data_IF_265267520180
#
_entry.id   IF_265267520180
#
_cell.length_a   1.000
_cell.length_b   1.000
_cell.length_c   1.000
_cell.angle_alpha   90.00
_cell.angle_beta   90.00
_cell.angle_gamma   90.00
#
_symmetry.space_group_name_H-M   'P 1'
#
loop_
_entity.id
_entity.type
_entity.pdbx_description
1 polymer ?
#
# COMPACT_ATOMS: atom_id res chain seq x y z
N UNK A 1 -3.07 -33.09 -1.21
CA UNK A 1 -4.08 -31.26 -1.57
C UNK A 1 -3.61 -30.37 -0.47
N UNK A 2 -3.27 -30.73 0.85
CA UNK A 2 -2.72 -29.16 2.01
C UNK A 2 -1.52 -28.55 0.85
N UNK A 3 -0.70 -29.71 0.40
CA UNK A 3 0.77 -28.61 -0.04
C UNK A 3 0.63 -27.60 -1.02
N UNK A 4 -0.13 -27.90 -2.55
CA UNK A 4 -0.24 -27.06 -3.46
C UNK A 4 -1.01 -25.63 -3.04
N UNK A 5 -1.93 -26.26 -2.43
CA UNK A 5 -3.05 -24.90 -1.18
C UNK A 5 -2.04 -24.21 -0.59
N UNK A 6 -1.34 -24.24 0.34
CA UNK A 6 -0.08 -23.46 0.95
C UNK A 6 1.19 -22.87 -0.35
N UNK A 7 1.85 -23.55 -0.69
CA UNK A 7 2.30 -23.17 -2.04
C UNK A 7 1.53 -21.86 -2.92
N UNK A 8 0.23 -21.96 -3.04
CA UNK A 8 -0.35 -21.26 -3.72
C UNK A 8 -0.78 -19.81 -2.42
N UNK A 9 -0.97 -20.28 -1.82
CA UNK A 9 -1.27 -18.86 0.00
C UNK A 9 0.28 -18.03 -0.50
N UNK A 10 1.48 -18.73 -0.51
CA UNK A 10 2.69 -17.98 -0.13
C UNK A 10 2.96 -17.18 -1.06
N UNK A 11 2.64 -17.73 -2.56
CA UNK A 11 2.61 -17.34 -4.04
C UNK A 11 1.85 -15.71 -3.73
N UNK A 12 0.84 -15.79 -3.30
CA UNK A 12 0.07 -14.69 -3.69
C UNK A 12 0.69 -13.97 -2.54
N UNK A 13 1.02 -14.22 -1.47
CA UNK A 13 1.24 -13.12 -0.07
C UNK A 13 2.62 -12.52 -0.86
N UNK A 14 3.78 -13.29 -0.87
CA UNK A 14 4.84 -12.63 -2.02
C UNK A 14 4.21 -11.33 -2.92
N UNK A 15 3.40 -11.95 -3.89
CA UNK A 15 3.11 -10.60 -5.05
C UNK A 15 2.71 -9.92 -4.49
N UNK A 16 1.52 -9.94 -3.76
CA UNK A 16 0.89 -8.99 -3.13
C UNK A 16 1.61 -7.75 -1.75
N UNK A 17 2.50 -8.27 -1.53
CA UNK A 17 3.68 -7.81 -1.03
C UNK A 17 4.34 -6.83 -1.68
N UNK A 18 5.07 -7.92 -2.66
CA UNK A 18 5.97 -6.58 -3.15
C UNK A 18 5.19 -5.62 -3.83
N UNK A 19 3.95 -6.04 -4.56
CA UNK A 19 3.05 -4.62 -4.76
C UNK A 19 2.79 -3.67 -4.25
N UNK A 20 2.08 -3.96 -2.61
CA UNK A 20 1.97 -3.21 -1.57
C UNK A 20 3.14 -2.27 -1.15
N UNK A 21 4.60 -2.83 -1.22
CA UNK A 21 6.00 -2.14 -0.92
C UNK A 21 6.23 -1.12 -1.86
N UNK A 22 6.01 -1.74 -3.72
CA UNK A 22 6.26 -0.57 -4.39
C UNK A 22 5.05 0.58 -4.51
N UNK A 23 3.90 0.46 -4.17
CA UNK A 23 2.74 1.36 -3.46
C UNK A 23 2.92 2.22 -2.65
N UNK A 24 4.05 1.76 -1.59
CA UNK A 24 4.21 2.40 -0.62
C UNK A 24 5.76 3.01 -0.40
N UNK A 25 6.48 3.07 -1.65
CA UNK A 25 7.52 3.53 -2.19
C UNK A 25 7.71 5.05 -2.02
N UNK A 26 6.53 5.63 -1.97
CA UNK A 26 7.25 6.92 -1.85
C UNK A 26 7.15 7.82 -0.61
N UNK A 27 6.38 7.06 0.49
CA UNK A 27 6.01 6.96 1.78
C UNK A 27 7.78 6.78 2.38
N UNK A 28 8.31 5.51 1.89
CA UNK A 28 9.94 4.94 2.60
C UNK A 28 10.89 5.77 1.98
N UNK A 29 10.86 6.39 1.07
CA UNK A 29 11.92 7.36 0.61
C UNK A 29 11.56 8.97 0.90
N UNK A 30 10.42 9.16 1.42
CA UNK A 30 10.00 10.23 2.45
C UNK A 30 10.66 10.66 3.59
N UNK A 31 11.10 9.20 4.51
CA UNK A 31 11.58 8.44 5.51
C UNK A 31 13.15 8.47 5.49
N UNK A 32 13.77 8.10 4.61
CA UNK A 32 14.87 7.62 4.40
C UNK A 32 15.43 8.21 4.24
N UNK A 33 16.53 8.28 5.44
CA UNK A 33 17.80 9.31 5.53
C UNK A 33 19.21 8.91 4.74
N UNK A 34 20.11 9.66 4.04
CA UNK A 34 21.33 8.96 3.28
C UNK A 34 21.95 7.87 4.35
N UNK A 35 21.69 7.30 5.03
CA UNK A 35 22.35 5.64 5.79
C UNK A 35 21.37 5.42 6.53
N UNK A 36 20.05 5.20 6.06
CA UNK A 36 18.95 4.48 6.75
C UNK A 36 18.53 2.90 6.22
N UNK A 37 19.61 2.33 6.72
CA UNK A 37 19.20 0.62 6.40
C UNK A 37 18.19 0.41 7.14
N UNK A 38 17.68 1.20 7.93
CA UNK A 38 15.76 1.03 8.66
C UNK A 38 15.25 0.86 7.69
N UNK A 39 15.22 1.93 7.00
CA UNK A 39 13.87 2.17 5.94
C UNK A 39 13.58 1.21 4.91
N UNK A 40 15.20 0.81 4.42
CA UNK A 40 15.01 -0.58 3.26
C UNK A 40 14.38 -1.66 3.97
N UNK A 41 15.29 -2.03 5.25
CA UNK A 41 14.92 -3.06 6.04
C UNK A 41 12.84 -3.32 6.28
N UNK A 42 12.28 -1.88 6.90
CA UNK A 42 10.98 -1.95 6.89
C UNK A 42 10.50 -2.07 5.12
N UNK A 43 10.63 -1.59 4.81
CA UNK A 43 10.19 -2.26 3.20
C UNK A 43 10.00 -3.68 2.56
N UNK A 44 11.77 -4.06 2.57
CA UNK A 44 11.81 -5.38 2.32
C UNK A 44 11.16 -6.35 3.41
N UNK A 45 10.48 -6.31 4.80
CA UNK A 45 9.78 -6.79 5.54
C UNK A 45 8.48 -6.81 5.91
N UNK A 46 8.01 -5.93 4.86
CA UNK A 46 6.08 -5.72 4.72
C UNK A 46 6.00 -7.21 3.36
N UNK A 47 6.62 -7.50 3.20
CA UNK A 47 7.08 -8.62 1.90
C UNK A 47 6.50 -9.91 2.37
N UNK A 48 7.84 -9.97 3.36
CA UNK A 48 7.45 -11.32 4.46
C UNK A 48 6.11 -11.20 5.46
N UNK A 49 5.89 -10.34 5.66
CA UNK A 49 4.18 -9.60 6.80
C UNK A 49 3.08 -10.20 5.97
N UNK A 50 2.67 -10.02 4.65
CA UNK A 50 1.88 -10.14 3.83
C UNK A 50 1.76 -11.61 3.70
N UNK A 51 3.11 -12.22 3.17
CA UNK A 51 3.13 -13.74 3.04
C UNK A 51 2.64 -14.35 4.23
N UNK A 52 3.21 -13.78 5.29
CA UNK A 52 2.59 -14.25 6.60
C UNK A 52 1.38 -14.52 6.73
N UNK A 53 0.26 -13.42 6.37
CA UNK A 53 -1.33 -12.74 6.77
C UNK A 53 -2.04 -13.88 5.50
N UNK A 54 -1.27 -14.22 4.51
CA UNK A 54 -1.79 -14.99 3.55
C UNK A 54 -1.61 -16.10 3.91
N UNK A 55 -0.50 -16.74 4.46
CA UNK A 55 -0.51 -17.65 4.88
C UNK A 55 -1.40 -18.37 6.04
N UNK A 56 -1.58 -17.44 6.36
CA UNK A 56 -3.05 -18.06 8.13
C UNK A 56 -3.92 -17.95 7.56
N UNK A 57 -4.39 -17.60 6.13
CA UNK A 57 -6.04 -17.56 5.85
C UNK A 57 -6.14 -19.33 5.58
N UNK A 58 -7.18 -19.52 5.98
CA UNK A 58 -7.86 -20.85 6.13
C UNK A 58 -8.48 -21.12 4.54
N UNK A 59 -8.52 -20.26 3.60
CA UNK A 59 -9.41 -20.59 2.30
C UNK A 59 -8.21 -19.86 1.08
N UNK A 60 -7.73 -20.36 -0.15
CA UNK A 60 -7.26 -19.37 -1.15
C UNK A 60 -7.61 -18.38 -1.24
N UNK A 61 -9.27 -18.30 -1.39
CA UNK A 61 -9.99 -17.02 -1.94
C UNK A 61 -9.68 -16.15 -0.49
N UNK A 62 -9.39 -16.27 0.58
CA UNK A 62 -9.59 -15.41 2.27
C UNK A 62 -7.94 -15.03 2.06
N UNK A 63 -6.95 -16.08 1.56
CA UNK A 63 -5.80 -15.14 0.80
C UNK A 63 -5.61 -14.08 0.01
N UNK A 64 -6.49 -14.26 -0.93
CA UNK A 64 -6.50 -13.09 -1.81
C UNK A 64 -7.23 -11.63 -1.68
N UNK A 65 -8.04 -12.10 -1.01
CA UNK A 65 -9.10 -10.83 0.50
C UNK A 65 -7.72 -10.79 0.93
N UNK A 66 -7.08 -11.23 1.58
CA UNK A 66 -6.06 -10.35 2.82
C UNK A 66 -5.36 -9.81 1.79
N UNK A 67 -4.36 -10.39 0.71
CA UNK A 67 -3.57 -9.56 -0.14
C UNK A 67 -4.06 -8.20 -0.66
N UNK A 68 -5.33 -8.41 -1.43
CA UNK A 68 -6.10 -7.09 -1.89
C UNK A 68 -6.36 -6.26 -0.79
N UNK A 69 -7.07 -6.63 0.59
CA UNK A 69 -6.71 -5.74 1.24
C UNK A 69 -6.00 -4.55 1.78
N UNK A 70 -4.25 -5.44 1.64
CA UNK A 70 -3.26 -4.61 2.53
C UNK A 70 -2.89 -3.70 1.32
N UNK A 71 -2.59 -4.47 -0.08
CA UNK A 71 -2.60 -3.53 -1.47
C UNK A 71 -3.02 -2.36 -1.91
N UNK A 72 -4.54 -3.08 -1.43
CA UNK A 72 -5.70 -1.92 -1.15
C UNK A 72 -5.35 -0.42 -0.91
N UNK A 73 -4.70 -0.42 0.90
CA UNK A 73 -4.83 0.15 1.36
C UNK A 73 -3.22 1.01 1.77
N UNK A 74 -2.36 0.03 0.70
CA UNK A 74 -1.28 0.57 0.38
C UNK A 74 -1.27 2.02 -0.69
N UNK A 75 -2.01 1.53 -1.69
CA UNK A 75 -2.49 1.76 -3.13
C UNK A 75 -3.08 3.28 -2.42
N UNK A 76 -4.27 2.92 -1.52
CA UNK A 76 -4.99 4.63 -1.03
C UNK A 76 -4.02 5.44 0.02
N UNK A 77 -2.84 4.73 0.40
CA UNK A 77 -2.64 5.80 1.45
C UNK A 77 -1.38 6.45 0.39
N UNK A 78 -1.26 5.79 -0.95
CA UNK A 78 -0.49 7.01 -2.13
C UNK A 78 -0.49 8.29 -1.84
N UNK A 79 -1.92 9.05 -1.51
CA UNK A 79 -1.79 10.64 -1.63
C UNK A 79 -1.18 11.33 -0.92
N UNK A 80 -1.00 10.66 0.78
CA UNK A 80 -0.14 11.27 1.91
C UNK A 80 1.02 10.96 1.74
N UNK A 81 1.41 9.62 1.05
CA UNK A 81 2.82 8.76 0.80
C UNK A 81 3.26 10.09 -0.13
N UNK A 82 2.85 10.50 -1.42
CA UNK A 82 3.12 11.39 -2.25
C UNK A 82 3.33 12.85 -1.95
N UNK A 83 2.59 13.31 -1.20
CA UNK A 83 2.73 14.24 -0.62
C UNK A 83 3.70 14.60 0.52
N UNK A 84 4.05 13.31 1.61
CA UNK A 84 5.56 13.63 2.67
C UNK A 84 6.59 13.77 1.29
N UNK A 85 6.85 12.69 0.38
CA UNK A 85 8.06 12.88 -0.34
C UNK A 85 7.90 14.08 -1.03
N UNK A 86 6.61 14.90 -1.58
CA UNK A 86 7.02 16.19 -2.83
C UNK A 86 7.50 17.30 -1.55
N UNK A 87 7.30 17.05 -0.27
CA UNK A 87 7.39 18.15 0.85
C UNK A 87 9.05 18.12 1.12
N UNK A 88 9.08 16.85 1.23
CA UNK A 88 10.89 16.52 1.25
C UNK A 88 11.85 17.13 -0.02
N UNK A 89 11.50 16.58 -1.37
CA UNK A 89 12.10 16.74 -2.80
C UNK A 89 11.70 18.69 -2.44
N UNK A 90 10.71 19.26 -2.15
CA UNK A 90 10.99 20.29 -2.42
C UNK A 90 12.07 21.28 -1.30
N UNK A 91 12.04 20.80 -0.33
CA UNK A 91 13.43 20.90 1.12
C UNK A 91 14.30 21.32 0.26
N UNK A 92 14.64 20.39 -0.35
CA UNK A 92 16.16 19.74 -0.87
C UNK A 92 15.92 20.68 -2.55
N UNK A 93 15.09 21.35 -2.96
CA UNK A 93 15.45 21.47 -4.53
C UNK A 93 15.78 23.14 -3.76
N UNK A 94 14.93 23.54 -2.66
CA UNK A 94 15.11 25.19 -1.89
C UNK A 94 16.39 25.08 -1.82
N UNK A 95 16.70 23.99 -0.43
CA UNK A 95 17.76 24.35 0.14
C UNK A 95 19.29 23.84 -0.58
N UNK A 96 19.39 23.82 -1.68
CA UNK A 96 20.15 23.87 -3.03
C UNK A 96 20.00 24.59 -3.65
N UNK A 97 18.90 25.47 -4.02
CA UNK A 97 18.73 26.89 -4.61
C UNK A 97 20.09 27.85 -4.68
N UNK A 98 20.65 28.50 -5.54
CA UNK A 98 21.44 29.89 -5.69
C UNK A 98 21.11 30.96 -4.90
N UNK A 99 21.69 31.60 -3.88
CA UNK A 99 21.19 32.82 -2.97
C UNK A 99 20.11 34.27 -4.11
N UNK A 100 19.17 33.92 -3.84
CA UNK A 100 18.19 34.86 -4.32
C UNK A 100 17.04 34.08 -5.46
N UNK A 101 17.34 32.97 -5.74
CA UNK A 101 16.41 31.87 -6.72
C UNK A 101 15.53 31.45 -5.66
N UNK A 102 15.93 31.56 -4.81
CA UNK A 102 15.08 30.06 -3.85
C UNK A 102 13.31 30.40 -3.68
N UNK A 103 13.23 31.81 -4.17
CA UNK A 103 11.63 31.91 -4.05
C UNK A 103 10.99 31.33 -5.00
N UNK A 104 11.89 31.38 -6.53
CA UNK A 104 11.48 30.67 -7.75
C UNK A 104 11.38 29.17 -7.60
N UNK A 105 12.54 28.81 -6.72
CA UNK A 105 12.53 27.66 -6.50
C UNK A 105 11.36 27.16 -5.66
N UNK A 106 11.09 27.78 -4.41
CA UNK A 106 9.98 27.03 -3.77
C UNK A 106 8.66 27.01 -4.83
N UNK A 107 8.54 28.26 -5.49
CA UNK A 107 6.88 28.14 -6.49
C UNK A 107 6.95 27.01 -6.96
N UNK A 108 8.52 26.31 -8.13
CA UNK A 108 8.42 25.38 -8.57
C UNK A 108 8.02 24.10 -7.98
N UNK A 109 9.06 24.29 -6.78
CA UNK A 109 8.51 22.64 -5.95
C UNK A 109 7.20 22.50 -5.56
N UNK A 110 6.64 23.76 -4.84
CA UNK A 110 5.45 23.61 -4.87
C UNK A 110 4.04 23.47 -5.86
N UNK A 111 4.29 23.87 -7.21
CA UNK A 111 3.65 23.36 -8.25
C UNK A 111 3.64 22.07 -8.71
N UNK A 112 5.15 21.70 -8.87
CA UNK A 112 5.04 20.17 -8.96
C UNK A 112 4.74 19.43 -7.97
N UNK A 113 4.51 19.41 -6.41
CA UNK A 113 4.48 18.71 -5.85
C UNK A 113 2.76 19.03 -5.74
N UNK A 114 1.79 19.61 -5.84
CA UNK A 114 0.36 19.59 -6.01
C UNK A 114 0.02 19.03 -7.31
N UNK A 115 1.26 19.07 -8.64
CA UNK A 115 0.82 18.05 -9.35
C UNK A 115 0.88 16.75 -9.29
N UNK A 116 1.83 16.12 -8.60
CA UNK A 116 2.15 15.09 -8.20
C UNK A 116 1.29 14.48 -7.26
N UNK A 117 1.13 15.11 -6.17
CA UNK A 117 -0.18 14.83 -4.85
C UNK A 117 -1.39 14.49 -5.52
N UNK A 118 -1.81 15.51 -6.50
CA UNK A 118 -3.15 15.43 -7.37
C UNK A 118 -3.66 14.29 -8.70
N UNK A 119 -2.92 14.08 -8.61
CA UNK A 119 -2.51 12.63 -9.62
C UNK A 119 -2.58 11.30 -8.79
N UNK A 120 -1.42 11.42 -7.71
CA UNK A 120 -1.67 9.91 -6.57
C UNK A 120 -2.90 10.45 -5.89
N UNK A 121 -3.39 11.75 -5.55
CA UNK A 121 -5.10 11.21 -5.14
C UNK A 121 -5.93 10.79 -6.19
N UNK A 122 -6.17 11.31 -7.03
CA UNK A 122 -7.10 10.49 -8.19
C UNK A 122 -6.97 8.80 -8.10
N UNK A 123 -5.51 8.97 -8.44
CA UNK A 123 -5.10 7.10 -8.16
C UNK A 123 -5.36 6.31 -7.49
N UNK A 124 -5.21 6.86 -6.41
CA UNK A 124 -4.76 6.16 -4.89
C UNK A 124 -6.47 6.16 -4.41
N UNK A 125 -7.32 7.00 -4.56
CA UNK A 125 -8.38 6.85 -3.89
C UNK A 125 -9.20 5.98 -4.66
N UNK A 126 -8.84 6.52 -6.21
CA UNK A 126 -9.99 5.29 -6.89
C UNK A 126 -9.73 3.65 -6.78
N UNK A 127 -8.50 3.26 -7.45
CA UNK A 127 -7.98 2.08 -7.27
C UNK A 127 -7.91 2.05 -5.90
N UNK A 128 -7.76 2.54 -5.13
CA UNK A 128 -7.03 2.28 -3.66
C UNK A 128 -8.70 1.83 -2.81
N UNK A 129 -9.57 2.01 -3.58
CA UNK A 129 -11.13 2.21 -2.98
C UNK A 129 -11.67 0.26 -3.71
N UNK A 130 -11.23 0.42 -4.86
CA UNK A 130 -11.84 -0.72 -5.51
C UNK A 130 -11.02 -1.70 -4.71
N UNK A 131 -9.59 -2.17 -4.73
CA UNK A 131 -9.18 -3.24 -4.46
C UNK A 131 -9.33 -3.39 -3.16
N UNK A 132 -9.94 -1.92 -1.94
CA UNK A 132 -10.28 -2.53 -0.64
C UNK A 132 -11.38 -3.26 -0.87
N UNK A 133 -12.51 -2.61 -1.31
CA UNK A 133 -14.01 -3.17 -2.16
C UNK A 133 -14.05 -4.98 -2.13
N UNK A 134 -12.99 -5.07 -3.27
CA UNK A 134 -12.39 -6.25 -3.71
C UNK A 134 -12.05 -7.24 -2.41
N UNK A 135 -10.93 -6.86 -1.96
CA UNK A 135 -10.38 -7.15 -0.58
C UNK A 135 -11.44 -7.58 0.45
N UNK A 136 -12.80 -6.85 0.87
CA UNK A 136 -13.46 -7.24 1.32
C UNK A 136 -14.69 -7.84 0.98
N UNK A 137 -14.78 -8.20 -0.32
CA UNK A 137 -16.36 -8.85 -0.28
C UNK A 137 -15.07 -10.51 -0.77
N UNK A 138 -14.02 -10.79 -0.77
CA UNK A 138 -12.72 -11.78 -1.28
C UNK A 138 -12.90 -12.19 0.37
N UNK A 139 -12.98 -11.71 1.58
CA UNK A 139 -12.26 -11.89 2.72
C UNK A 139 -14.01 -12.52 3.43
N UNK A 140 -14.85 -11.91 3.28
CA UNK A 140 -16.12 -11.66 3.80
C UNK A 140 -17.05 -12.76 3.33
N UNK A 141 -17.16 -12.60 1.56
CA UNK A 141 -17.92 -13.34 1.05
C UNK A 141 -18.26 -14.87 1.30
N UNK A 142 -17.85 -15.30 2.06
CA UNK A 142 -17.50 -17.08 2.56
C UNK A 142 -18.60 -17.61 3.47
N UNK A 143 -19.31 -16.76 4.25
CA UNK A 143 -20.31 -17.42 5.54
C UNK A 143 -21.63 -16.82 5.58
N UNK A 144 -22.31 -17.20 4.50
CA UNK A 144 -23.70 -17.63 4.34
C UNK A 144 -24.13 -18.29 6.16
N UNK A 145 -24.01 -17.57 6.88
CA UNK A 145 -24.90 -18.61 8.48
C UNK A 145 -26.26 -18.18 7.73
N UNK A 146 -26.81 -19.68 7.53
CA UNK A 146 -28.05 -19.83 7.26
C UNK A 146 -28.49 -20.57 8.57
N UNK A 147 -29.05 -19.27 9.42
CA UNK A 147 -29.84 -19.69 10.77
C UNK A 147 -31.11 -20.83 10.27
N UNK A 148 -30.66 -21.87 10.46
CA UNK A 148 -31.85 -23.27 10.79
C UNK A 148 -32.32 -22.83 11.98
N UNK A 149 -33.36 -22.16 12.07
CA UNK A 149 -34.48 -22.59 13.29
C UNK A 149 -35.06 -23.76 13.00
N UNK A 150 -34.39 -24.63 14.00
CA UNK A 150 -35.03 -25.94 14.40
C UNK A 150 -36.37 -25.21 15.29
N UNK A 151 -37.81 -25.45 14.50
CA UNK A 151 -38.72 -25.24 14.92
C UNK A 151 -39.25 -26.59 15.66
N UNK A 152 -39.19 -26.43 17.51
CA UNK A 152 -39.83 -27.24 18.05
C UNK A 152 -40.80 -27.13 18.12
N UNK A 153 -41.64 -28.04 17.76
CA UNK A 153 -43.27 -28.67 17.69
C UNK A 153 -43.43 -29.42 18.88
#
# INVERSE_FOLDING_TARGET
>A
MNFIKLILKIIIGIVFGISAAVALSPAFAAFTSDQDNIAQAIMLALIPIVALLCLFAPTVRRAFGRGFLVLGASVFALPISTFLLSGRAANEVIGTADQGSEALAAVGAGMAGVAITGVATFIGLIIGSILIIIGLVLSLGGRREVIVVSGNE
#
